data_IF_920391524602
#
_entry.id   IF_920391524602
#
_cell.length_a   1.000
_cell.length_b   1.000
_cell.length_c   1.000
_cell.angle_alpha   90.00
_cell.angle_beta   90.00
_cell.angle_gamma   90.00
#
_symmetry.space_group_name_H-M   'P 1'
#
loop_
_entity.id
_entity.type
_entity.pdbx_description
1 polymer ?
#
# COMPACT_ATOMS: atom_id res chain seq x y z
N UNK A 1 3.21 -18.62 -9.10
CA UNK A 1 2.31 -18.22 -10.79
C UNK A 1 3.11 -17.82 -11.45
N UNK A 2 3.90 -19.00 -12.44
CA UNK A 2 5.07 -18.63 -13.42
C UNK A 2 4.20 -17.81 -14.71
N UNK A 3 4.30 -16.72 -15.01
CA UNK A 3 3.64 -16.01 -16.40
C UNK A 3 4.54 -16.07 -17.31
N UNK A 4 4.14 -16.97 -18.25
CA UNK A 4 4.56 -17.06 -19.21
C UNK A 4 5.65 -15.08 -20.33
N UNK A 5 6.76 -15.94 -20.80
CA UNK A 5 7.26 -14.24 -20.60
C UNK A 5 6.88 -13.32 -22.54
N UNK A 6 5.82 -12.76 -21.99
CA UNK A 6 5.19 -12.14 -23.18
C UNK A 6 6.07 -11.19 -23.74
N UNK A 7 6.09 -10.68 -24.80
CA UNK A 7 6.38 -9.39 -25.73
C UNK A 7 7.34 -8.80 -24.63
N UNK A 8 7.84 -7.92 -24.74
CA UNK A 8 8.19 -6.71 -23.22
C UNK A 8 6.49 -5.46 -24.46
N UNK A 9 6.35 -4.64 -22.84
CA UNK A 9 5.58 -3.55 -23.28
C UNK A 9 5.84 -2.44 -24.35
N UNK A 10 7.58 -2.35 -23.98
CA UNK A 10 8.44 -1.54 -24.67
C UNK A 10 8.67 -2.26 -26.56
N UNK A 11 8.75 -3.44 -26.93
CA UNK A 11 8.38 -3.65 -27.77
C UNK A 11 7.25 -3.96 -29.07
N UNK A 12 5.95 -4.37 -28.04
CA UNK A 12 4.75 -3.86 -28.65
C UNK A 12 4.74 -2.36 -28.65
N UNK A 13 4.72 -1.57 -27.75
CA UNK A 13 4.61 -0.17 -28.18
C UNK A 13 5.21 0.15 -29.43
N UNK A 14 6.95 -0.16 -29.57
CA UNK A 14 7.74 0.26 -30.65
C UNK A 14 6.96 -0.51 -32.04
N UNK A 15 6.71 -1.77 -32.14
CA UNK A 15 6.06 -2.35 -33.54
C UNK A 15 5.01 -1.19 -33.62
N UNK A 16 3.95 -1.52 -32.46
CA UNK A 16 3.12 -0.41 -32.72
C UNK A 16 2.67 0.74 -33.79
N UNK A 17 4.11 1.91 -33.17
CA UNK A 17 4.42 3.20 -33.36
C UNK A 17 5.33 3.15 -34.95
N UNK A 18 5.82 2.15 -35.20
CA UNK A 18 6.72 1.48 -36.54
C UNK A 18 5.60 1.35 -37.70
N UNK A 19 4.45 0.63 -37.19
CA UNK A 19 3.77 -0.47 -37.85
C UNK A 19 3.00 1.14 -38.24
N UNK A 20 2.23 1.95 -37.13
CA UNK A 20 1.83 3.41 -37.75
C UNK A 20 2.23 3.76 -38.99
N UNK A 21 3.44 4.41 -38.29
CA UNK A 21 4.44 5.28 -39.56
C UNK A 21 4.24 4.97 -41.04
N UNK A 22 4.22 3.59 -40.39
CA UNK A 22 4.63 2.66 -42.01
C UNK A 22 2.69 2.58 -42.94
N UNK A 23 2.42 2.53 -42.27
CA UNK A 23 1.16 2.47 -42.72
C UNK A 23 0.53 3.93 -43.14
N UNK A 24 0.88 4.65 -42.52
CA UNK A 24 0.35 6.16 -42.84
C UNK A 24 1.46 6.66 -44.18
N UNK A 25 2.46 6.14 -44.17
CA UNK A 25 3.55 6.54 -45.30
C UNK A 25 3.14 5.90 -46.52
N UNK A 26 2.61 4.38 -46.27
CA UNK A 26 2.66 3.63 -47.45
C UNK A 26 0.92 4.51 -48.05
N UNK A 27 0.15 4.58 -47.28
CA UNK A 27 -1.18 5.38 -47.84
C UNK A 27 -0.96 6.40 -48.56
N UNK A 28 0.09 7.29 -48.05
CA UNK A 28 0.43 8.79 -48.67
C UNK A 28 0.69 8.56 -50.29
N UNK A 29 2.10 7.05 -50.38
CA UNK A 29 2.68 6.86 -51.75
C UNK A 29 1.06 6.37 -52.31
N UNK A 30 0.73 5.25 -51.74
CA UNK A 30 -0.50 4.94 -52.60
C UNK A 30 -1.39 6.03 -53.69
N UNK A 31 -1.94 7.04 -52.42
CA UNK A 31 -2.60 8.39 -52.99
C UNK A 31 -2.23 9.18 -54.25
N UNK A 32 -0.41 8.92 -53.79
CA UNK A 32 0.35 9.62 -55.02
C UNK A 32 0.35 8.63 -56.28
N UNK A 33 0.51 7.48 -56.09
CA UNK A 33 0.46 6.49 -57.40
C UNK A 33 -0.81 6.53 -57.84
N UNK A 34 -2.22 6.66 -56.80
CA UNK A 34 -3.35 7.12 -58.26
C UNK A 34 -3.55 7.83 -58.68
N UNK A 35 -3.08 8.80 -58.07
CA UNK A 35 -2.97 10.84 -58.99
C UNK A 35 -2.25 10.25 -59.57
N UNK A 36 -1.00 10.18 -59.70
CA UNK A 36 0.05 10.10 -61.43
C UNK A 36 -0.87 8.93 -62.40
N UNK A 37 -1.46 7.66 -61.65
CA UNK A 37 -1.73 7.32 -62.89
C UNK A 37 -3.45 7.73 -63.48
N UNK A 38 -4.11 8.59 -62.85
CA UNK A 38 -5.18 9.09 -63.06
C UNK A 38 -5.15 10.32 -64.03
N UNK A 39 -4.34 10.96 -63.82
CA UNK A 39 -4.18 12.69 -64.40
C UNK A 39 -2.60 12.77 -65.39
N UNK A 40 -2.08 11.42 -65.31
CA UNK A 40 -0.79 11.81 -66.32
C UNK A 40 -1.57 10.56 -67.54
N UNK A 41 -1.25 11.81 -69.00
CA UNK A 41 -1.22 10.93 -69.85
C UNK A 41 -0.02 9.53 -70.04
N UNK A 42 -0.36 8.44 -71.03
CA UNK A 42 0.46 7.36 -71.19
C UNK A 42 2.17 7.85 -72.18
N UNK A 43 1.61 9.18 -72.85
CA UNK A 43 2.53 9.92 -73.00
C UNK A 43 2.55 11.08 -73.30
N UNK A 44 3.26 12.40 -72.54
CA UNK A 44 3.21 13.82 -73.06
C UNK A 44 4.65 14.36 -73.55
N UNK A 45 3.93 15.54 -74.05
CA UNK A 45 5.12 15.86 -74.89
C UNK A 45 5.50 17.27 -73.68
N UNK A 46 6.45 17.27 -73.25
CA UNK A 46 7.08 18.71 -72.46
C UNK A 46 8.70 19.21 -73.10
N UNK A 47 8.77 20.72 -73.05
CA UNK A 47 10.06 21.54 -73.43
C UNK A 47 11.11 20.81 -73.48
N UNK A 48 10.93 19.64 -72.88
CA UNK A 48 12.27 18.84 -72.19
C UNK A 48 12.88 17.23 -72.77
N UNK A 49 11.28 16.95 -73.36
CA UNK A 49 11.32 15.80 -73.89
C UNK A 49 9.97 15.08 -74.07
N UNK A 50 9.76 13.86 -74.61
CA UNK A 50 8.51 13.21 -74.22
C UNK A 50 8.51 12.44 -72.50
N UNK A 51 7.66 12.72 -71.99
CA UNK A 51 7.27 12.67 -70.97
C UNK A 51 6.54 11.00 -71.06
N UNK A 52 7.53 9.96 -70.58
CA UNK A 52 6.90 8.66 -70.12
C UNK A 52 6.04 8.32 -69.18
N UNK A 53 4.83 7.83 -68.81
CA UNK A 53 4.70 7.69 -67.66
C UNK A 53 5.57 6.69 -66.74
N UNK A 54 5.83 5.37 -67.86
CA UNK A 54 6.80 4.06 -66.90
C UNK A 54 7.85 5.15 -66.21
N UNK A 55 8.55 5.79 -66.68
CA UNK A 55 9.54 6.45 -66.05
C UNK A 55 9.72 7.17 -65.08
N UNK A 56 8.38 8.17 -64.92
CA UNK A 56 7.90 8.84 -63.27
C UNK A 56 7.24 7.84 -62.59
N UNK A 57 6.70 6.24 -62.99
CA UNK A 57 5.87 5.67 -61.88
C UNK A 57 7.58 4.95 -61.28
N UNK A 58 8.43 4.43 -62.41
CA UNK A 58 9.86 3.96 -61.74
C UNK A 58 10.47 4.32 -60.99
N UNK A 59 10.42 5.73 -61.10
CA UNK A 59 11.28 7.09 -60.16
C UNK A 59 10.58 7.30 -58.92
N UNK A 60 9.18 7.20 -58.61
CA UNK A 60 8.32 7.26 -57.78
C UNK A 60 8.32 6.00 -56.96
N UNK A 61 8.30 4.83 -57.30
CA UNK A 61 8.44 3.64 -56.94
C UNK A 61 10.11 3.85 -56.21
N UNK A 62 11.06 3.76 -56.40
CA UNK A 62 12.33 3.66 -56.23
C UNK A 62 12.37 4.95 -54.74
N UNK A 63 11.84 6.05 -55.39
CA UNK A 63 11.87 6.89 -54.41
C UNK A 63 11.21 6.42 -52.64
N UNK A 64 9.84 6.16 -53.01
CA UNK A 64 9.03 5.90 -51.76
C UNK A 64 9.64 4.48 -51.54
N UNK A 65 10.07 3.82 -52.16
CA UNK A 65 11.07 2.27 -51.39
C UNK A 65 12.12 3.16 -50.88
N UNK A 66 12.62 3.81 -50.76
CA UNK A 66 13.93 4.83 -49.89
C UNK A 66 13.42 5.58 -48.53
N UNK A 67 11.92 6.00 -48.87
CA UNK A 67 11.43 6.95 -48.01
C UNK A 67 11.24 5.90 -46.79
N UNK A 68 10.15 4.43 -47.39
CA UNK A 68 9.78 3.78 -46.70
C UNK A 68 10.75 2.83 -46.00
N UNK A 69 11.68 2.89 -46.32
CA UNK A 69 12.92 2.20 -45.85
C UNK A 69 13.75 2.94 -44.42
N UNK A 70 13.77 4.45 -44.34
CA UNK A 70 14.25 5.37 -43.81
C UNK A 70 12.98 5.60 -42.61
N UNK A 71 11.36 5.46 -43.04
CA UNK A 71 10.69 5.88 -42.25
C UNK A 71 10.66 4.31 -41.16
N UNK A 72 10.85 3.61 -41.67
CA UNK A 72 11.00 2.21 -40.79
C UNK A 72 12.13 2.03 -39.65
N UNK A 73 13.13 2.55 -40.21
CA UNK A 73 14.15 2.49 -39.67
C UNK A 73 13.98 3.82 -38.16
N UNK A 74 13.69 4.98 -38.75
CA UNK A 74 12.79 6.04 -37.98
C UNK A 74 12.11 5.59 -36.96
N UNK A 75 11.05 5.05 -37.43
CA UNK A 75 9.88 4.82 -36.76
C UNK A 75 10.75 3.35 -35.32
N UNK A 76 11.37 2.72 -36.15
CA UNK A 76 12.05 1.60 -34.55
C UNK A 76 12.83 2.30 -34.12
N UNK A 77 13.50 3.23 -34.38
CA UNK A 77 14.37 4.06 -33.51
C UNK A 77 13.63 4.82 -32.87
N UNK A 78 13.17 5.72 -33.03
CA UNK A 78 12.37 6.41 -32.01
C UNK A 78 11.21 6.11 -31.48
N UNK A 79 10.73 4.99 -31.57
CA UNK A 79 9.56 4.03 -31.18
C UNK A 79 10.48 3.59 -29.79
N UNK A 80 11.48 3.05 -29.93
CA UNK A 80 12.23 2.40 -28.88
C UNK A 80 12.97 3.17 -28.14
N UNK A 81 13.45 4.91 -27.87
CA UNK A 81 13.40 5.40 -27.57
C UNK A 81 12.81 6.17 -26.67
N UNK A 82 11.31 6.32 -27.41
CA UNK A 82 10.30 6.93 -26.54
C UNK A 82 9.85 6.06 -26.01
N UNK A 83 9.08 4.76 -26.48
CA UNK A 83 8.93 3.65 -25.46
C UNK A 83 9.76 3.68 -23.48
N UNK A 84 11.09 3.66 -24.36
CA UNK A 84 11.85 3.81 -22.88
C UNK A 84 11.59 4.72 -22.03
N UNK A 85 11.67 6.10 -22.59
CA UNK A 85 11.30 7.00 -21.45
C UNK A 85 10.21 7.09 -21.00
N UNK A 86 8.98 7.09 -21.73
CA UNK A 86 7.78 6.51 -20.73
C UNK A 86 7.40 5.93 -20.37
N UNK A 87 7.94 4.32 -20.50
CA UNK A 87 8.14 3.27 -19.33
C UNK A 87 9.35 3.70 -18.00
N UNK A 88 10.15 4.11 -17.98
CA UNK A 88 10.88 4.59 -17.20
C UNK A 88 10.56 4.64 -15.72
N UNK A 89 9.56 5.14 -15.33
CA UNK A 89 8.78 5.23 -13.91
C UNK A 89 8.53 4.10 -13.74
N UNK A 90 7.61 3.67 -14.29
CA UNK A 90 7.11 2.39 -14.07
C UNK A 90 8.14 1.36 -13.61
N UNK A 91 9.33 1.48 -14.20
CA UNK A 91 10.20 0.52 -13.18
C UNK A 91 10.69 0.62 -11.99
N UNK A 92 10.79 1.86 -12.20
CA UNK A 92 10.97 2.81 -10.78
C UNK A 92 10.16 2.34 -9.20
N UNK A 93 8.82 2.57 -9.63
CA UNK A 93 8.06 1.56 -9.32
C UNK A 93 7.88 0.01 -8.57
N UNK A 94 7.91 -0.31 -9.65
CA UNK A 94 8.32 -1.79 -9.35
C UNK A 94 9.46 -2.18 -9.20
N UNK A 95 10.85 -1.52 -9.18
CA UNK A 95 11.80 -1.63 -7.94
C UNK A 95 11.74 -1.44 -6.60
N UNK A 96 10.86 -0.26 -6.82
CA UNK A 96 10.46 -0.28 -5.04
C UNK A 96 9.55 -1.02 -4.44
N UNK A 97 8.58 -1.30 -5.76
CA UNK A 97 7.80 -2.52 -4.82
C UNK A 97 8.50 -3.44 -4.56
N UNK A 98 9.42 -4.10 -5.03
CA UNK A 98 10.57 -4.98 -5.08
C UNK A 98 11.13 -5.30 -3.68
N UNK A 99 11.67 -4.05 -3.39
CA UNK A 99 12.43 -3.31 -2.67
C UNK A 99 11.55 -3.59 -1.05
N UNK A 100 10.02 -3.21 -1.32
CA UNK A 100 9.75 -2.99 -0.28
C UNK A 100 9.06 -4.54 0.20
N UNK A 101 8.86 -5.51 -0.94
CA UNK A 101 8.43 -6.83 -0.28
C UNK A 101 9.75 -7.53 0.65
N UNK A 102 10.93 -6.53 0.37
CA UNK A 102 12.20 -7.45 1.04
C UNK A 102 12.40 -7.03 2.53
N UNK A 103 11.49 -5.96 2.84
CA UNK A 103 11.55 -5.86 4.53
C UNK A 103 11.72 -4.01 4.14
N UNK A 104 12.27 -3.57 3.19
CA UNK A 104 13.07 -1.72 2.98
C UNK A 104 11.83 -0.89 2.71
N UNK A 105 10.95 -0.52 3.87
CA UNK A 105 9.63 0.05 3.65
C UNK A 105 10.25 1.98 3.95
N UNK A 106 11.18 2.09 4.37
CA UNK A 106 11.71 3.34 4.41
C UNK A 106 11.69 3.95 3.11
N UNK A 107 12.55 3.27 1.73
CA UNK A 107 12.50 3.86 0.61
C UNK A 107 11.08 4.16 0.19
N UNK A 108 11.26 5.62 -0.46
CA UNK A 108 10.25 6.12 -1.49
C UNK A 108 10.93 6.27 -2.93
N UNK A 109 9.27 6.66 -3.22
CA UNK A 109 9.97 6.15 -5.11
C UNK A 109 10.26 7.71 -5.46
N UNK A 110 9.95 9.19 -4.59
CA UNK A 110 10.04 9.86 -4.74
C UNK A 110 10.29 10.51 -6.11
N UNK A 111 8.99 10.77 -6.91
CA UNK A 111 9.33 10.96 -8.57
C UNK A 111 8.80 11.74 -8.62
N UNK A 112 10.03 12.46 -9.02
CA UNK A 112 9.83 14.30 -9.71
C UNK A 112 9.57 14.67 -10.60
N UNK A 113 9.07 15.69 -10.77
CA UNK A 113 8.39 16.35 -12.22
C UNK A 113 6.77 16.19 -12.34
N UNK A 114 6.35 16.50 -13.47
CA UNK A 114 4.91 17.24 -13.68
C UNK A 114 3.93 16.52 -13.18
N UNK A 115 3.17 16.89 -12.60
CA UNK A 115 1.81 15.95 -12.09
C UNK A 115 1.12 15.29 -13.05
N UNK A 116 1.41 13.84 -13.36
CA UNK A 116 1.04 13.24 -14.55
C UNK A 116 0.55 11.53 -13.61
N UNK A 117 -0.12 11.05 -14.83
CA UNK A 117 -0.76 9.56 -13.59
C UNK A 117 0.48 8.90 -13.45
N UNK A 118 1.73 8.81 -13.46
CA UNK A 118 2.42 8.08 -13.07
C UNK A 118 3.41 8.69 -11.25
N UNK A 119 2.82 10.06 -11.48
CA UNK A 119 3.56 10.59 -10.16
C UNK A 119 2.56 10.21 -9.31
N UNK A 120 1.10 10.73 -9.80
CA UNK A 120 -0.17 10.54 -8.58
C UNK A 120 0.05 8.48 -8.61
N UNK A 121 0.25 7.76 -9.18
CA UNK A 121 0.48 6.31 -8.99
C UNK A 121 1.58 6.07 -7.43
N UNK A 122 2.87 7.10 -7.83
CA UNK A 122 4.41 6.50 -6.72
C UNK A 122 3.89 7.27 -5.67
N UNK A 123 2.83 8.68 -5.85
CA UNK A 123 2.57 9.56 -4.29
C UNK A 123 1.39 8.54 -4.13
N UNK A 124 0.62 7.74 -4.23
CA UNK A 124 -0.46 6.59 -3.65
C UNK A 124 0.55 5.32 -3.44
N UNK A 125 1.40 4.94 -3.52
CA UNK A 125 2.06 4.06 -3.30
C UNK A 125 3.33 4.54 -2.04
N UNK A 126 4.10 5.32 -2.41
CA UNK A 126 4.61 6.23 -1.30
C UNK A 126 3.55 6.09 0.24
N UNK A 127 2.50 7.14 0.27
CA UNK A 127 1.40 7.07 0.71
C UNK A 127 0.85 5.76 1.83
N UNK A 128 1.23 4.34 1.08
CA UNK A 128 0.57 3.09 1.38
C UNK A 128 2.04 2.43 1.91
N UNK A 129 3.35 2.74 1.37
CA UNK A 129 4.29 2.08 2.80
C UNK A 129 4.03 3.13 4.01
N UNK A 130 4.33 4.52 3.82
CA UNK A 130 3.98 5.38 4.95
C UNK A 130 3.03 4.45 6.08
N UNK A 131 1.59 4.62 5.98
CA UNK A 131 1.00 3.56 6.52
C UNK A 131 1.00 2.56 7.16
N UNK A 132 2.14 1.21 6.09
CA UNK A 132 2.45 0.00 6.58
C UNK A 132 3.28 0.18 7.46
N UNK A 133 4.52 1.30 6.80
CA UNK A 133 5.59 1.49 8.29
C UNK A 133 5.11 1.81 9.40
N UNK A 134 4.43 2.72 9.65
CA UNK A 134 3.73 3.28 11.25
C UNK A 134 2.60 2.00 11.65
N UNK A 135 1.92 1.29 11.09
CA UNK A 135 1.28 0.11 11.66
C UNK A 135 2.55 -0.95 11.98
N UNK A 136 3.72 -1.30 11.82
CA UNK A 136 4.75 -2.12 11.84
C UNK A 136 5.34 -1.72 12.89
N UNK A 137 5.49 -0.31 13.18
CA UNK A 137 6.43 0.46 13.82
C UNK A 137 5.92 0.45 15.58
N UNK A 138 3.91 0.71 15.31
CA UNK A 138 2.99 0.36 16.14
C UNK A 138 3.28 -0.52 17.03
N UNK A 139 3.15 -1.53 16.01
CA UNK A 139 2.85 -3.45 16.56
C UNK A 139 4.12 -3.75 17.33
N UNK A 140 5.80 -3.11 16.84
CA UNK A 140 7.04 -3.43 17.60
C UNK A 140 6.77 -2.66 18.81
N UNK A 141 6.29 -1.63 19.07
CA UNK A 141 6.02 -0.84 20.41
C UNK A 141 5.22 -1.46 21.34
N UNK A 142 4.36 -2.00 20.93
CA UNK A 142 3.07 -2.78 20.91
C UNK A 142 4.01 -4.42 22.08
N UNK A 143 4.53 -4.88 21.34
CA UNK A 143 5.32 -6.12 21.60
C UNK A 143 6.43 -5.78 22.35
N UNK A 144 7.24 -4.91 22.26
CA UNK A 144 8.14 -4.33 23.43
C UNK A 144 7.66 -4.04 24.58
N UNK A 145 6.90 -3.23 24.72
CA UNK A 145 5.93 -2.92 25.89
C UNK A 145 5.58 -4.09 26.59
N UNK A 146 4.59 -4.86 26.00
CA UNK A 146 3.94 -6.06 26.41
C UNK A 146 4.96 -7.13 26.97
N UNK A 147 6.21 -7.06 26.33
CA UNK A 147 7.40 -8.12 26.69
C UNK A 147 7.90 -7.36 28.37
N UNK A 148 7.65 -5.96 28.46
CA UNK A 148 8.45 -5.31 29.72
C UNK A 148 7.71 -5.62 30.68
N UNK A 149 6.31 -5.17 30.65
CA UNK A 149 5.36 -5.60 31.51
C UNK A 149 5.05 -6.74 32.14
N UNK A 150 5.25 -7.52 31.10
CA UNK A 150 5.05 -9.10 31.97
C UNK A 150 6.44 -9.63 32.11
N UNK A 151 7.42 -9.15 32.15
CA UNK A 151 8.75 -9.34 32.45
C UNK A 151 9.22 -9.41 33.87
N UNK A 152 8.38 -8.23 34.68
CA UNK A 152 8.19 -7.88 35.77
C UNK A 152 7.61 -8.77 36.97
N UNK A 153 6.15 -8.78 36.65
CA UNK A 153 5.85 -10.51 37.35
C UNK A 153 6.52 -11.37 37.39
N UNK A 154 6.55 -11.52 36.52
CA UNK A 154 7.48 -13.24 35.92
C UNK A 154 8.71 -13.21 37.38
N UNK A 155 9.26 -12.15 36.94
CA UNK A 155 10.70 -12.06 37.57
C UNK A 155 10.05 -11.67 39.38
N UNK A 156 9.25 -11.08 39.38
CA UNK A 156 9.03 -11.14 40.97
C UNK A 156 8.56 -12.58 41.51
N UNK A 157 7.76 -13.20 40.46
CA UNK A 157 7.14 -14.62 40.60
C UNK A 157 8.21 -15.51 40.85
N UNK A 158 9.30 -15.46 40.20
CA UNK A 158 10.61 -16.51 40.34
C UNK A 158 11.35 -16.02 41.58
N UNK A 159 11.73 -15.08 41.96
CA UNK A 159 11.41 -14.68 43.40
C UNK A 159 11.11 -14.89 44.30
N UNK A 160 10.20 -15.22 44.71
CA UNK A 160 8.96 -15.84 45.65
C UNK A 160 9.47 -16.78 45.42
N UNK A 161 9.34 -17.64 44.62
CA UNK A 161 9.67 -19.05 43.93
C UNK A 161 11.02 -19.63 45.05
N UNK A 162 11.98 -18.85 44.79
CA UNK A 162 13.28 -19.27 44.75
C UNK A 162 13.40 -18.72 46.21
N UNK A 163 12.67 -17.79 47.45
CA UNK A 163 12.61 -17.71 48.85
C UNK A 163 11.77 -18.71 48.95
N UNK A 164 11.12 -19.53 48.51
CA UNK A 164 9.97 -20.48 48.95
C UNK A 164 10.74 -21.97 48.94
N UNK A 165 11.87 -22.22 48.17
CA UNK A 165 12.81 -22.67 48.05
C UNK A 165 13.86 -22.90 48.90
N UNK A 166 14.31 -21.95 49.14
CA UNK A 166 15.60 -21.66 50.03
C UNK A 166 15.27 -21.61 52.03
N UNK A 167 13.91 -20.77 51.93
CA UNK A 167 13.76 -21.65 53.35
C UNK A 167 12.44 -21.91 53.76
N UNK A 168 12.42 -23.55 53.64
CA UNK A 168 10.96 -24.11 54.25
C UNK A 168 10.55 -23.78 54.72
N UNK A 169 10.56 -23.35 56.22
CA UNK A 169 10.32 -23.23 57.57
C UNK A 169 9.48 -21.88 57.69
N UNK A 170 9.67 -20.77 56.56
CA UNK A 170 9.12 -19.99 56.57
C UNK A 170 7.70 -19.83 56.47
N UNK A 171 6.76 -18.75 57.29
CA UNK A 171 5.56 -18.62 56.85
C UNK A 171 5.34 -18.64 55.30
N UNK A 172 4.70 -20.08 55.19
CA UNK A 172 4.44 -20.05 53.48
C UNK A 172 3.42 -19.14 52.67
N UNK A 173 1.62 -19.09 54.10
CA UNK A 173 0.77 -18.01 54.00
C UNK A 173 0.59 -16.89 53.28
N UNK A 174 1.62 -15.89 54.22
CA UNK A 174 2.68 -14.77 53.43
C UNK A 174 2.95 -15.04 51.89
N UNK A 175 3.24 -15.73 52.10
CA UNK A 175 4.28 -15.67 50.05
C UNK A 175 3.17 -16.27 49.22
N UNK A 176 2.39 -17.13 49.73
CA UNK A 176 1.22 -17.67 49.16
C UNK A 176 0.50 -16.48 48.40
N UNK A 177 -0.12 -15.68 49.38
CA UNK A 177 -0.79 -14.48 49.04
C UNK A 177 -0.22 -13.85 48.12
N UNK A 178 1.23 -13.87 48.44
CA UNK A 178 2.22 -12.46 47.65
C UNK A 178 1.97 -13.22 46.09
N UNK A 179 1.70 -14.22 46.14
CA UNK A 179 1.94 -15.23 44.77
C UNK A 179 1.12 -14.54 43.77
N UNK A 180 -0.14 -15.12 44.51
CA UNK A 180 -1.60 -14.92 44.48
C UNK A 180 -2.05 -13.49 43.47
N UNK A 181 -1.40 -12.35 44.46
CA UNK A 181 -1.40 -11.14 43.62
C UNK A 181 -1.09 -10.80 42.87
N UNK A 182 0.70 -11.03 42.87
CA UNK A 182 1.72 -10.69 41.41
C UNK A 182 0.63 -11.55 39.78
N UNK A 183 0.32 -12.76 40.59
CA UNK A 183 -0.55 -13.80 39.15
C UNK A 183 -1.83 -13.18 39.26
N UNK A 184 -2.67 -12.86 39.96
CA UNK A 184 -3.81 -12.48 39.27
C UNK A 184 -3.52 -10.51 38.88
N UNK A 185 -2.77 -9.56 38.83
CA UNK A 185 -2.01 -8.55 38.70
C UNK A 185 -1.47 -8.94 36.76
N UNK A 186 -0.87 -10.02 37.06
CA UNK A 186 -0.32 -10.77 35.53
C UNK A 186 -1.46 -10.56 34.63
N UNK A 187 -2.40 -11.65 34.95
CA UNK A 187 -3.60 -11.93 34.27
C UNK A 187 -4.22 -10.50 34.08
N UNK A 188 -4.95 -9.75 34.72
CA UNK A 188 -5.09 -8.62 34.41
C UNK A 188 -4.25 -7.78 33.00
N UNK A 189 -3.28 -7.93 33.48
CA UNK A 189 -2.40 -6.99 32.52
C UNK A 189 -2.61 -7.78 30.76
N UNK A 190 -2.58 -9.22 31.20
CA UNK A 190 -2.73 -9.78 29.78
C UNK A 190 -4.09 -9.35 29.00
N UNK A 191 -5.27 -9.45 29.87
CA UNK A 191 -6.82 -9.28 29.72
C UNK A 191 -7.03 -7.66 29.12
N UNK A 192 -5.93 -6.65 29.58
CA UNK A 192 -5.27 -5.53 29.64
C UNK A 192 -5.42 -5.20 27.83
N UNK A 193 -3.98 -6.10 27.69
CA UNK A 193 -3.62 -6.13 26.25
C UNK A 193 -4.32 -6.79 24.89
N UNK A 194 -4.68 -7.51 25.82
CA UNK A 194 -5.64 -8.18 24.03
C UNK A 194 -6.87 -7.35 24.00
N UNK A 195 -7.81 -6.92 25.31
CA UNK A 195 -8.44 -5.61 24.67
C UNK A 195 -7.79 -4.37 23.77
N UNK A 196 -6.67 -3.79 24.44
CA UNK A 196 -5.76 -3.28 23.59
C UNK A 196 -5.58 -3.27 21.83
N UNK A 197 -4.85 -4.78 21.61
CA UNK A 197 -4.92 -5.40 20.67
C UNK A 197 -5.97 -5.36 19.66
N UNK A 198 -7.74 -5.94 20.50
CA UNK A 198 -8.39 -5.74 19.81
C UNK A 198 -8.68 -4.20 19.03
N UNK A 199 -9.10 -3.38 20.00
CA UNK A 199 -8.97 -2.30 19.64
C UNK A 199 -8.63 -1.67 18.65
N UNK A 200 -7.17 -1.90 18.53
CA UNK A 200 -5.93 -1.54 17.41
C UNK A 200 -6.67 -2.44 15.74
N UNK A 201 -7.22 -3.01 16.11
CA UNK A 201 -7.55 -3.95 14.77
C UNK A 201 -8.94 -3.35 14.32
N UNK A 202 -9.47 -2.38 14.88
CA UNK A 202 -10.79 -2.02 14.84
C UNK A 202 -11.86 -2.96 14.54
N UNK A 203 -11.67 -3.99 15.28
CA UNK A 203 -12.68 -5.31 15.08
C UNK A 203 -14.11 -5.54 16.14
N UNK A 204 -14.37 -3.95 16.37
CA UNK A 204 -15.30 -4.11 17.02
C UNK A 204 -16.28 -3.76 16.28
N UNK A 205 -17.74 -4.18 16.75
CA UNK A 205 -19.20 -3.78 16.30
C UNK A 205 -19.73 -2.07 17.04
N UNK A 206 -19.84 -1.51 16.09
CA UNK A 206 -20.19 -0.48 16.65
C UNK A 206 -21.78 -0.48 16.67
N UNK A 207 -22.44 0.07 18.33
CA UNK A 207 -23.83 0.14 18.59
C UNK A 207 -24.33 1.60 19.16
N UNK A 208 -25.17 2.06 18.78
CA UNK A 208 -26.26 3.41 19.64
C UNK A 208 -26.44 2.81 20.88
N UNK A 209 -25.39 3.54 22.01
CA UNK A 209 -25.40 3.36 23.37
C UNK A 209 -25.58 4.58 24.83
N UNK A 210 -26.07 4.40 25.42
CA UNK A 210 -26.26 5.62 26.24
C UNK A 210 -25.02 5.35 27.34
N UNK A 211 -24.06 6.15 27.36
CA UNK A 211 -23.20 6.41 28.09
C UNK A 211 -23.52 6.53 29.72
N UNK A 212 -25.10 7.20 30.27
CA UNK A 212 -25.23 7.00 31.68
C UNK A 212 -25.57 6.11 32.54
N UNK A 213 -25.87 5.05 30.98
CA UNK A 213 -25.90 3.22 31.68
C UNK A 213 -24.57 2.48 31.53
N UNK A 214 -23.94 2.92 30.95
CA UNK A 214 -22.82 2.54 31.18
C UNK A 214 -21.50 2.95 32.26
N UNK A 215 -21.81 4.33 32.52
CA UNK A 215 -21.40 5.16 34.04
C UNK A 215 -22.19 4.46 35.00
N UNK A 216 -23.39 4.09 35.30
CA UNK A 216 -23.78 3.54 35.93
C UNK A 216 -23.46 1.83 36.48
N UNK A 217 -23.15 1.28 35.59
CA UNK A 217 -23.01 -0.52 35.32
C UNK A 217 -21.31 -0.22 35.68
N UNK A 218 -20.51 1.17 35.19
CA UNK A 218 -19.25 0.69 35.93
C UNK A 218 -19.17 0.94 37.35
N UNK A 219 -19.77 1.81 37.85
CA UNK A 219 -19.69 2.24 38.97
C UNK A 219 -20.73 0.77 40.20
N UNK A 220 -21.39 0.47 39.59
CA UNK A 220 -22.23 -1.02 40.39
C UNK A 220 -20.89 -2.12 40.40
N UNK A 221 -20.23 -2.28 39.33
CA UNK A 221 -19.13 -3.38 39.60
C UNK A 221 -18.47 -2.69 40.10
N UNK A 222 -17.72 -1.21 40.57
CA UNK A 222 -16.61 -1.14 41.37
C UNK A 222 -17.00 -0.46 42.55
N UNK A 223 -18.34 -0.81 43.06
CA UNK A 223 -18.88 -0.72 44.34
C UNK A 223 -18.94 -1.46 45.43
N UNK A 224 -18.56 -2.77 45.52
CA UNK A 224 -17.89 -3.61 46.36
C UNK A 224 -16.55 -3.33 46.79
N UNK A 225 -15.64 -3.15 45.35
CA UNK A 225 -14.18 -2.87 45.93
C UNK A 225 -13.99 -1.47 46.65
N UNK A 226 -15.03 -0.26 46.11
CA UNK A 226 -15.07 1.20 46.63
C UNK A 226 -15.38 0.79 48.08
N UNK A 227 -16.36 0.20 49.16
CA UNK A 227 -17.14 -0.64 50.27
C UNK A 227 -15.49 -0.94 51.40
N UNK A 228 -15.04 -2.18 50.62
CA UNK A 228 -13.47 -2.47 51.27
C UNK A 228 -12.79 -0.97 51.94
N UNK A 229 -12.56 -0.42 51.12
CA UNK A 229 -11.67 0.70 51.32
C UNK A 229 -11.64 2.34 51.93
N UNK A 230 -13.47 1.67 51.64
CA UNK A 230 -14.16 2.93 52.36
C UNK A 230 -14.29 4.37 51.59
N UNK A 231 -14.29 3.75 50.39
CA UNK A 231 -14.75 5.27 49.60
C UNK A 231 -16.24 4.73 48.97
N UNK A 232 -16.93 6.02 48.86
CA UNK A 232 -18.14 6.39 48.11
C UNK A 232 -18.16 6.79 46.80
N UNK A 233 -18.34 5.78 45.92
CA UNK A 233 -18.51 6.04 44.84
C UNK A 233 -19.83 6.56 44.60
N UNK A 234 -20.20 8.00 43.71
CA UNK A 234 -21.52 8.47 43.22
C UNK A 234 -21.40 8.80 41.94
N UNK A 235 -22.69 8.57 41.15
CA UNK A 235 -22.60 8.46 39.74
C UNK A 235 -23.90 9.10 39.48
N UNK A 236 -24.00 10.33 38.51
CA UNK A 236 -25.24 10.59 37.86
C UNK A 236 -24.94 11.55 36.81
N UNK A 237 -25.81 11.48 35.70
CA UNK A 237 -26.03 11.94 34.38
C UNK A 237 -27.11 11.54 33.73
N UNK A 238 -27.63 12.62 33.25
CA UNK A 238 -28.83 12.81 31.85
C UNK A 238 -28.48 11.66 31.06
N UNK A 239 -29.97 11.08 30.00
CA UNK A 239 -29.15 10.54 28.95
C UNK A 239 -28.44 10.92 28.38
N UNK A 240 -27.41 10.24 27.85
CA UNK A 240 -26.53 10.70 26.63
C UNK A 240 -25.43 9.46 25.43
N UNK A 241 -26.42 9.89 24.62
CA UNK A 241 -26.57 8.78 23.46
C UNK A 241 -25.27 8.74 22.44
N UNK A 242 -24.67 8.07 22.54
CA UNK A 242 -23.56 7.92 21.70
C UNK A 242 -23.25 6.50 20.73
N UNK A 243 -22.06 6.18 19.83
CA UNK A 243 -22.16 5.46 19.14
C UNK A 243 -20.33 4.71 19.25
N UNK A 244 -20.74 3.32 19.67
CA UNK A 244 -19.14 2.83 20.46
C UNK A 244 -19.37 1.14 20.55
N UNK A 245 -18.29 0.92 20.85
CA UNK A 245 -18.21 -0.54 21.54
C UNK A 245 -18.97 -0.63 23.36
N UNK A 246 -19.85 -1.25 23.76
CA UNK A 246 -20.11 -1.35 24.67
C UNK A 246 -19.09 -1.69 25.53
N UNK A 247 -18.12 -2.53 25.47
CA UNK A 247 -16.79 -2.89 25.92
C UNK A 247 -15.70 -2.17 25.99
N UNK A 248 -15.73 -1.16 24.97
CA UNK A 248 -14.21 -0.38 25.34
C UNK A 248 -14.81 0.79 25.91
N UNK A 249 -16.38 1.24 26.23
CA UNK A 249 -16.69 2.41 26.56
C UNK A 249 -16.86 2.12 28.07
N UNK A 250 -17.48 0.94 28.55
CA UNK A 250 -17.25 0.28 29.64
C UNK A 250 -15.67 0.20 30.39
N UNK A 251 -14.82 -0.56 29.54
CA UNK A 251 -13.35 -0.62 30.34
C UNK A 251 -12.81 1.32 30.66
N UNK A 252 -13.15 1.77 29.47
CA UNK A 252 -12.93 3.22 29.52
C UNK A 252 -13.62 3.99 31.13
N UNK A 253 -14.74 3.73 31.35
CA UNK A 253 -15.18 4.28 32.35
C UNK A 253 -14.56 3.76 33.35
N UNK A 254 -14.29 2.59 33.50
CA UNK A 254 -13.99 1.60 34.89
C UNK A 254 -12.56 2.51 35.22
N UNK A 255 -11.76 2.63 34.19
CA UNK A 255 -10.07 2.79 34.20
C UNK A 255 -10.45 4.53 34.66
N UNK A 256 -11.11 5.00 34.53
CA UNK A 256 -11.47 6.85 34.82
C UNK A 256 -11.41 7.00 36.23
N UNK A 257 -12.75 5.67 36.97
CA UNK A 257 -13.43 6.08 38.29
C UNK A 257 -12.05 5.64 39.22
#
# INVERSE_FOLDING_TARGET
MDRAPGLSVRLKLTLSYAGFLMLAGALLFAIVWVIVLRYLPDVGMSPAGPLVRSHLLRSIATSAAGALGFLLVFGLLGGWILAGRVLAPLTRITDAARMAANGSLSHRIGLEGRKDEFRELADAFDTMLARLEAHIAEQQRFAANASHELRTPLATTKTLLDVARNDPNRDNGALVDRLHAVNTRAIDLTEALLLLSRANQRSFTRGDLDLSLIAEEATETLLPFAEEHGVTIETSGDMTPTIGSHALLLQLITNLV
#
